data_IF_457075973588
#
_entry.id   IF_457075973588
#
_cell.length_a   1.000
_cell.length_b   1.000
_cell.length_c   1.000
_cell.angle_alpha   90.00
_cell.angle_beta   90.00
_cell.angle_gamma   90.00
#
_symmetry.space_group_name_H-M   'P 1'
#
loop_
_entity.id
_entity.type
_entity.pdbx_description
1 polymer ?
#
# COMPACT_ATOMS: atom_id res chain seq x y z
N UNK A 1 -35.19 24.79 25.17
CA UNK A 1 -34.22 25.01 26.46
C UNK A 1 -33.47 23.10 26.17
N UNK A 2 -32.21 22.86 25.48
CA UNK A 2 -31.28 21.69 25.68
C UNK A 2 -31.54 20.78 25.14
N UNK A 3 -30.38 19.74 24.43
CA UNK A 3 -29.92 19.67 24.21
C UNK A 3 -28.84 19.07 22.70
N UNK A 4 -28.13 19.87 22.02
CA UNK A 4 -26.43 19.03 21.77
C UNK A 4 -26.83 17.86 21.28
N UNK A 5 -26.31 17.18 20.15
CA UNK A 5 -25.61 17.64 19.66
C UNK A 5 -24.22 16.45 19.21
N UNK A 6 -24.74 15.68 19.28
CA UNK A 6 -23.46 14.21 19.36
C UNK A 6 -23.03 13.98 17.44
N UNK A 7 -21.91 14.62 17.55
CA UNK A 7 -20.74 13.84 16.41
C UNK A 7 -20.25 13.16 17.07
N UNK A 8 -20.24 12.25 16.21
CA UNK A 8 -19.40 11.06 16.14
C UNK A 8 -18.13 11.17 15.74
N UNK A 9 -17.32 11.50 16.60
CA UNK A 9 -15.47 11.76 15.93
C UNK A 9 -15.43 10.28 16.24
N UNK A 10 -14.63 10.10 15.06
CA UNK A 10 -14.07 9.27 14.52
C UNK A 10 -12.36 9.59 15.07
N UNK A 11 -12.67 8.01 15.83
CA UNK A 11 -11.40 7.69 16.70
C UNK A 11 -9.92 7.86 15.82
N UNK A 12 -9.11 9.25 16.21
CA UNK A 12 -7.55 9.77 15.85
C UNK A 12 -7.19 9.32 16.91
N UNK A 13 -6.95 7.86 17.46
CA UNK A 13 -5.51 7.47 17.63
C UNK A 13 -5.47 5.18 17.91
N UNK A 14 -4.68 4.76 17.16
CA UNK A 14 -4.79 3.32 17.53
C UNK A 14 -4.89 2.94 18.96
N UNK A 15 -5.74 2.62 19.31
CA UNK A 15 -5.54 1.61 20.64
C UNK A 15 -4.43 0.56 20.70
N UNK A 16 -3.65 0.60 21.98
CA UNK A 16 -2.63 0.19 22.62
C UNK A 16 -3.03 -1.57 22.15
N UNK A 17 -2.59 -2.58 21.38
CA UNK A 17 -2.81 -4.14 21.35
C UNK A 17 -2.40 -4.46 22.59
N UNK A 18 -2.96 -5.73 23.11
CA UNK A 18 -3.15 -5.86 24.74
C UNK A 18 -1.87 -7.26 24.01
N UNK A 19 -0.15 -7.07 24.93
CA UNK A 19 1.06 -8.36 25.03
C UNK A 19 -0.09 -9.61 24.69
N UNK A 20 0.69 -10.17 23.93
CA UNK A 20 0.45 -11.23 23.35
C UNK A 20 -0.58 -12.23 21.96
N UNK A 21 -1.20 -11.25 21.29
CA UNK A 21 -1.87 -11.22 19.77
C UNK A 21 -0.48 -12.15 19.25
N UNK A 22 -0.74 -13.66 19.13
CA UNK A 22 -0.07 -14.54 18.11
C UNK A 22 -0.35 -13.70 16.59
N UNK A 23 0.71 -13.80 16.02
CA UNK A 23 0.70 -12.94 14.82
C UNK A 23 0.02 -13.70 13.32
N UNK A 24 -0.56 -15.28 13.58
CA UNK A 24 -1.13 -16.31 13.09
C UNK A 24 -2.48 -15.58 12.38
N UNK A 25 -3.09 -14.79 13.24
CA UNK A 25 -4.65 -13.97 13.00
C UNK A 25 -4.96 -12.89 12.09
N UNK A 26 -3.69 -11.90 12.12
CA UNK A 26 -3.74 -10.64 11.82
C UNK A 26 -2.64 -10.09 11.25
N UNK A 27 -2.70 -10.17 9.39
CA UNK A 27 -1.09 -10.05 8.93
C UNK A 27 -0.68 -8.67 9.38
N UNK A 28 -0.53 -7.91 9.98
CA UNK A 28 0.51 -6.31 10.14
C UNK A 28 0.74 -5.72 8.73
N UNK A 29 0.15 -5.36 7.75
CA UNK A 29 0.89 -5.24 6.79
C UNK A 29 0.45 -3.61 6.77
N UNK A 30 1.76 -2.71 6.69
CA UNK A 30 1.52 -1.03 5.89
C UNK A 30 1.86 -1.35 4.39
N UNK A 31 1.08 -0.15 4.09
CA UNK A 31 1.39 0.24 2.98
C UNK A 31 2.60 0.82 2.78
N UNK A 32 3.31 0.31 1.42
CA UNK A 32 4.99 0.79 1.47
C UNK A 32 4.84 2.39 1.08
N UNK A 33 5.89 2.96 1.48
CA UNK A 33 6.04 4.67 0.74
C UNK A 33 5.75 4.53 -0.48
N UNK A 34 5.19 4.44 -1.44
CA UNK A 34 5.11 4.62 -2.65
C UNK A 34 4.14 5.45 -3.44
N UNK A 35 4.14 7.05 -2.53
CA UNK A 35 3.29 7.78 -3.08
C UNK A 35 1.95 8.04 -2.41
N UNK A 36 1.31 9.15 -2.30
CA UNK A 36 0.18 9.32 -1.95
C UNK A 36 -0.86 8.75 -2.91
N UNK A 37 -0.88 9.01 -4.43
CA UNK A 37 -0.96 8.83 -5.83
C UNK A 37 -1.70 7.25 -5.63
N UNK A 38 -0.88 6.48 -4.98
CA UNK A 38 -1.67 4.90 -5.37
C UNK A 38 -2.46 5.02 -4.09
N UNK A 39 -2.59 5.48 -2.94
CA UNK A 39 -3.35 4.77 -1.97
C UNK A 39 -4.81 5.47 -2.14
N UNK A 40 -4.91 6.67 -3.09
CA UNK A 40 -5.75 7.46 -2.99
C UNK A 40 -6.69 6.35 -4.32
N UNK A 41 -6.11 6.16 -5.59
CA UNK A 41 -6.60 4.99 -6.37
C UNK A 41 -6.98 3.95 -5.38
N UNK A 42 -6.96 3.64 -4.27
CA UNK A 42 -7.48 2.25 -3.57
C UNK A 42 -8.19 2.83 -2.88
N UNK A 43 -8.13 3.85 -2.32
CA UNK A 43 -9.06 4.40 -1.26
C UNK A 43 -10.46 4.87 -2.58
N UNK A 44 -10.06 5.41 -3.50
CA UNK A 44 -11.35 6.09 -4.26
C UNK A 44 -11.85 4.47 -4.83
N UNK A 45 -12.00 2.92 -5.43
CA UNK A 45 -11.81 2.51 -5.96
C UNK A 45 -12.70 1.38 -4.15
N UNK A 46 -11.98 1.53 -3.32
CA UNK A 46 -12.90 1.21 -1.83
C UNK A 46 -14.53 1.84 -2.20
N UNK A 47 -14.28 3.04 -1.76
CA UNK A 47 -15.05 4.00 -1.81
C UNK A 47 -16.30 3.82 -2.91
N UNK A 48 -15.55 3.15 -4.26
CA UNK A 48 -17.00 3.09 -5.35
C UNK A 48 -17.49 2.03 -4.76
N UNK A 49 -16.55 0.67 -4.79
CA UNK A 49 -17.42 -0.41 -4.06
C UNK A 49 -18.57 -0.46 -2.40
N UNK A 50 -17.98 0.45 -2.00
CA UNK A 50 -19.01 0.61 -0.63
C UNK A 50 -20.15 1.09 -1.00
N UNK A 51 -20.03 3.02 -1.11
CA UNK A 51 -21.43 3.38 -1.79
C UNK A 51 -21.82 3.10 -2.76
N UNK A 52 -21.29 2.81 -4.25
CA UNK A 52 -22.31 2.74 -5.54
C UNK A 52 -22.49 1.34 -5.35
N UNK A 53 -21.51 0.55 -5.13
CA UNK A 53 -22.25 -1.18 -5.34
C UNK A 53 -22.32 -1.64 -4.60
N UNK A 54 -22.49 -1.41 -2.71
CA UNK A 54 -23.39 -1.35 -1.52
C UNK A 54 -22.28 -2.71 -1.16
N UNK A 55 -21.28 -3.35 -1.31
CA UNK A 55 -20.18 -4.12 -0.89
C UNK A 55 -20.09 -4.08 0.76
N UNK A 56 -19.93 -5.30 0.95
CA UNK A 56 -19.55 -5.40 2.60
C UNK A 56 -18.13 -5.16 2.89
N UNK A 57 -17.53 -5.58 3.69
CA UNK A 57 -15.96 -6.19 4.45
C UNK A 57 -15.79 -7.84 3.66
N UNK A 58 -16.92 -8.54 3.70
CA UNK A 58 -16.62 -9.87 2.99
C UNK A 58 -16.79 -10.15 1.11
N UNK A 59 -16.86 -9.15 0.68
CA UNK A 59 -17.07 -9.27 -0.69
C UNK A 59 -15.23 -8.43 -0.86
N UNK A 60 -15.10 -9.82 -2.64
CA UNK A 60 -13.51 -9.31 -2.91
C UNK A 60 -13.55 -7.71 -2.95
N UNK A 61 -12.29 -7.78 -2.53
CA UNK A 61 -11.49 -6.38 -3.23
C UNK A 61 -11.52 -5.86 -4.24
N UNK A 62 -10.99 -7.06 -5.03
CA UNK A 62 -10.74 -7.25 -6.75
C UNK A 62 -11.26 -8.29 -7.33
N UNK A 63 -12.83 -7.99 -7.52
CA UNK A 63 -13.63 -8.73 -8.26
C UNK A 63 -13.69 -8.91 -9.34
N UNK A 64 -13.99 -10.07 -9.63
CA UNK A 64 -13.95 -11.06 -11.62
C UNK A 64 -15.02 -10.17 -11.78
N UNK A 65 -13.87 -9.73 -13.46
CA UNK A 65 -14.97 -9.27 -14.55
C UNK A 65 -16.52 -9.77 -14.69
N UNK A 66 -17.21 -9.16 -14.73
CA UNK A 66 -18.63 -9.80 -15.21
C UNK A 66 -18.65 -9.62 -16.68
N UNK A 67 -18.92 -10.59 -17.04
CA UNK A 67 -19.10 -11.42 -18.70
C UNK A 67 -20.67 -11.74 -18.79
N UNK A 68 -21.22 -11.05 -19.73
CA UNK A 68 -22.76 -11.92 -20.36
C UNK A 68 -22.70 -11.93 -21.89
N UNK A 69 -23.72 -12.29 -22.46
CA UNK A 69 -24.01 -12.42 -23.88
C UNK A 69 -24.45 -10.69 -24.03
N UNK A 70 -24.05 -10.24 -25.31
CA UNK A 70 -24.82 -9.39 -25.89
C UNK A 70 -26.01 -9.64 -27.11
N UNK A 71 -26.70 -8.66 -27.34
CA UNK A 71 -27.79 -9.10 -28.76
C UNK A 71 -27.72 -10.10 -29.49
N UNK A 72 -25.83 -9.97 -29.86
CA UNK A 72 -25.92 -10.87 -31.03
C UNK A 72 -25.07 -12.37 -30.24
N UNK A 73 -25.54 -12.94 -29.08
CA UNK A 73 -24.58 -14.02 -28.55
C UNK A 73 -23.46 -13.76 -28.03
N UNK A 74 -22.51 -12.31 -28.38
CA UNK A 74 -20.94 -12.61 -28.42
C UNK A 74 -20.80 -12.36 -26.56
N UNK A 75 -19.96 -12.28 -26.49
CA UNK A 75 -19.17 -12.17 -24.79
C UNK A 75 -19.18 -11.28 -24.82
N UNK A 76 -19.64 -9.89 -23.72
CA UNK A 76 -19.49 -8.54 -23.57
C UNK A 76 -19.02 -8.72 -21.99
N UNK A 77 -18.17 -7.62 -21.65
CA UNK A 77 -18.16 -7.43 -20.42
C UNK A 77 -19.02 -6.55 -19.88
N UNK A 78 -19.66 -6.86 -18.74
CA UNK A 78 -21.15 -5.67 -18.37
C UNK A 78 -21.09 -5.55 -17.10
N UNK A 79 -20.29 -5.80 -16.11
CA UNK A 79 -19.29 -5.14 -15.16
C UNK A 79 -19.00 -5.42 -14.34
N UNK A 80 -18.84 -5.97 -12.89
CA UNK A 80 -18.15 -6.43 -11.54
C UNK A 80 -18.49 -7.55 -11.00
N UNK A 81 -18.43 -8.96 -10.32
CA UNK A 81 -19.44 -10.06 -9.61
C UNK A 81 -18.65 -9.72 -8.53
N UNK A 82 -19.68 -10.10 -7.16
CA UNK A 82 -19.00 -10.26 -5.99
C UNK A 82 -18.50 -11.67 -6.04
N UNK A 83 -17.22 -12.07 -6.71
CA UNK A 83 -16.98 -13.52 -6.85
C UNK A 83 -15.18 -12.82 -7.14
N UNK A 84 -14.19 -13.78 -6.09
CA UNK A 84 -13.01 -13.12 -6.59
C UNK A 84 -12.85 -14.15 -7.96
N UNK A 85 -11.44 -13.99 -8.54
CA UNK A 85 -10.72 -14.28 -9.90
C UNK A 85 -10.61 -15.53 -9.45
N UNK A 86 -11.00 -16.87 -10.62
CA UNK A 86 -10.70 -18.19 -10.23
C UNK A 86 -8.85 -18.18 -10.41
N UNK A 87 -8.10 -17.24 -11.13
CA UNK A 87 -6.91 -17.59 -11.19
C UNK A 87 -6.28 -15.92 -11.48
N UNK A 88 -4.77 -16.24 -11.98
CA UNK A 88 -4.47 -14.78 -12.28
C UNK A 88 -3.91 -14.45 -13.91
N UNK A 89 -4.84 -15.04 -14.40
CA UNK A 89 -4.44 -14.89 -15.81
C UNK A 89 -5.67 -13.33 -16.08
N UNK A 90 -6.60 -12.98 -15.49
CA UNK A 90 -6.95 -11.88 -15.78
C UNK A 90 -6.24 -10.39 -15.15
N UNK A 91 -5.60 -10.81 -14.23
CA UNK A 91 -4.34 -9.77 -13.95
C UNK A 91 -3.63 -9.29 -14.49
N UNK A 92 -2.91 -10.86 -15.10
CA UNK A 92 -1.96 -10.80 -16.60
C UNK A 92 -2.05 -9.92 -17.12
N UNK A 93 -3.33 -10.24 -17.62
CA UNK A 93 -4.21 -9.13 -19.13
C UNK A 93 -4.20 -8.01 -19.19
N UNK A 94 -4.62 -7.92 -17.73
CA UNK A 94 -4.98 -6.37 -17.18
C UNK A 94 -3.23 -5.63 -17.39
N UNK A 95 -2.38 -6.00 -17.25
CA UNK A 95 -0.85 -5.55 -16.76
C UNK A 95 -0.54 -5.62 -17.66
N UNK A 96 -0.48 -6.32 -19.13
CA UNK A 96 -0.11 -6.21 -20.15
C UNK A 96 -0.50 -5.27 -21.06
N UNK A 97 -1.68 -5.22 -21.39
CA UNK A 97 -2.52 -3.93 -21.65
C UNK A 97 -2.10 -2.86 -21.17
N UNK A 98 -1.94 -2.28 -19.53
CA UNK A 98 -1.47 -1.26 -19.45
C UNK A 98 -0.40 -0.65 -19.75
N UNK A 99 0.84 -1.86 -20.06
CA UNK A 99 2.44 -1.90 -19.99
C UNK A 99 2.24 -1.47 -21.82
N UNK A 100 1.24 -2.02 -22.83
CA UNK A 100 0.94 -1.68 -24.23
C UNK A 100 0.47 -0.07 -24.54
N UNK A 101 -0.77 0.13 -23.72
CA UNK A 101 -1.29 1.48 -23.76
C UNK A 101 -0.21 2.56 -23.60
N UNK A 102 0.25 2.20 -22.50
CA UNK A 102 1.34 3.47 -22.51
C UNK A 102 3.07 3.40 -22.77
N UNK A 103 3.11 2.44 -24.17
CA UNK A 103 3.70 2.57 -24.78
C UNK A 103 4.95 1.93 -24.01
N UNK A 104 4.91 1.21 -23.47
CA UNK A 104 6.30 0.33 -22.52
C UNK A 104 6.69 -1.01 -22.82
N UNK A 105 7.63 -0.99 -22.72
CA UNK A 105 7.96 -3.03 -22.72
C UNK A 105 7.50 -3.72 -21.82
N UNK A 106 6.67 -4.71 -22.37
CA UNK A 106 6.29 -5.82 -20.82
C UNK A 106 6.98 -6.21 -19.83
N UNK A 107 6.41 -5.65 -18.76
CA UNK A 107 7.21 -6.42 -17.63
C UNK A 107 6.08 -7.59 -17.15
N UNK A 108 6.47 -8.71 -16.50
CA UNK A 108 5.90 -9.31 -15.64
C UNK A 108 5.29 -9.13 -14.17
N UNK A 109 4.29 -9.01 -13.88
CA UNK A 109 3.80 -8.54 -11.95
C UNK A 109 4.71 -9.25 -10.90
N UNK A 110 5.35 -9.90 -11.12
CA UNK A 110 6.87 -10.36 -10.09
C UNK A 110 7.78 -9.09 -10.26
N UNK A 111 8.14 -8.15 -11.73
CA UNK A 111 8.33 -6.95 -11.64
C UNK A 111 8.14 -6.28 -10.74
N UNK A 112 7.28 -5.38 -10.19
CA UNK A 112 6.93 -5.06 -9.26
C UNK A 112 7.22 -5.44 -8.05
N UNK A 113 6.80 -6.46 -7.72
CA UNK A 113 7.62 -7.33 -6.65
C UNK A 113 9.24 -7.07 -6.32
N UNK A 114 9.95 -6.94 -7.53
CA UNK A 114 11.50 -6.36 -7.34
C UNK A 114 11.64 -5.19 -7.62
N UNK A 115 11.04 -4.17 -8.05
CA UNK A 115 10.82 -2.97 -7.64
C UNK A 115 10.91 -2.23 -6.32
N UNK A 116 9.77 -3.04 -5.59
CA UNK A 116 9.40 -3.00 -4.17
C UNK A 116 10.84 -3.24 -3.18
N UNK A 117 11.47 -4.74 -3.85
CA UNK A 117 12.94 -4.66 -2.85
C UNK A 117 14.11 -3.69 -3.01
N UNK A 118 13.86 -3.16 -4.22
CA UNK A 118 14.92 -2.64 -5.07
C UNK A 118 14.77 -0.56 -4.11
N UNK A 119 13.52 -0.49 -4.06
CA UNK A 119 13.08 0.33 -3.02
C UNK A 119 13.60 0.61 -1.69
N UNK A 120 13.36 -0.67 -1.41
CA UNK A 120 14.00 -0.78 0.42
C UNK A 120 15.17 -1.08 0.26
N UNK A 121 15.87 -1.32 -0.82
CA UNK A 121 17.47 -1.63 -0.24
C UNK A 121 17.80 -0.07 -0.37
N UNK A 122 16.93 1.26 -1.08
CA UNK A 122 17.77 2.60 -1.06
C UNK A 122 17.06 3.09 0.21
N UNK A 123 15.98 2.67 0.56
CA UNK A 123 15.58 3.42 1.84
C UNK A 123 15.57 3.10 3.07
N UNK A 124 15.72 1.72 3.25
CA UNK A 124 16.24 1.40 4.45
C UNK A 124 17.36 1.50 5.22
N UNK A 125 17.90 1.65 6.24
CA UNK A 125 19.24 2.40 6.41
C UNK A 125 20.13 1.16 7.65
N UNK A 126 18.75 0.96 8.56
CA UNK A 126 19.48 -0.66 9.64
C UNK A 126 18.92 -1.87 8.67
N UNK A 127 19.78 -2.81 9.10
CA UNK A 127 19.42 -4.38 9.18
C UNK A 127 17.63 -4.41 9.68
N UNK A 128 17.52 -3.76 10.84
CA UNK A 128 16.37 -3.90 11.47
C UNK A 128 14.34 -3.43 10.48
N UNK A 129 15.16 -2.33 9.52
CA UNK A 129 14.55 -1.92 8.98
C UNK A 129 14.12 -2.24 7.92
N UNK A 130 14.81 -2.92 6.60
CA UNK A 130 15.01 -3.58 5.98
C UNK A 130 14.44 -5.01 5.91
N UNK A 131 14.93 -5.82 7.32
CA UNK A 131 14.22 -7.27 7.69
C UNK A 131 12.53 -6.78 7.96
N UNK A 132 12.33 -6.06 8.44
CA UNK A 132 10.66 -5.68 8.50
C UNK A 132 10.30 -5.28 7.03
N UNK A 133 10.35 -4.38 6.39
CA UNK A 133 10.33 -4.45 4.39
C UNK A 133 9.71 -5.53 3.85
N UNK A 134 11.34 -6.76 4.29
CA UNK A 134 11.47 -7.94 3.81
C UNK A 134 9.85 -8.70 4.50
N UNK A 135 9.80 -8.78 5.75
CA UNK A 135 8.35 -9.22 5.92
C UNK A 135 6.99 -8.79 5.90
N UNK A 136 7.40 -7.20 5.67
CA UNK A 136 6.25 -6.76 5.11
C UNK A 136 5.57 -7.07 3.58
N UNK A 137 6.79 -7.45 2.69
CA UNK A 137 6.61 -8.15 1.47
C UNK A 137 5.72 -9.72 1.38
N UNK A 138 5.89 -10.51 2.58
CA UNK A 138 5.90 -11.72 2.51
C UNK A 138 6.74 -12.22 1.57
N UNK A 139 8.29 -11.67 2.03
CA UNK A 139 9.57 -12.25 0.84
C UNK A 139 10.21 -13.03 1.90
N UNK A 140 10.00 -14.21 2.29
CA UNK A 140 11.05 -15.21 3.36
C UNK A 140 12.29 -15.14 2.47
N UNK A 141 12.64 -15.17 0.76
CA UNK A 141 13.79 -15.48 0.42
C UNK A 141 14.84 -14.80 0.40
N UNK A 142 14.89 -13.33 0.92
CA UNK A 142 15.63 -12.56 1.56
C UNK A 142 15.99 -12.71 2.70
N UNK A 143 15.59 -13.20 3.17
CA UNK A 143 15.74 -12.92 4.84
C UNK A 143 17.38 -14.01 5.21
N UNK A 144 17.68 -14.77 3.82
CA UNK A 144 19.06 -15.47 4.09
C UNK A 144 20.07 -14.61 4.61
N UNK A 145 20.35 -13.39 3.90
CA UNK A 145 21.30 -12.43 4.57
C UNK A 145 21.35 -11.52 6.04
N UNK A 146 19.97 -11.95 6.46
CA UNK A 146 19.48 -11.37 7.97
C UNK A 146 18.82 -11.94 8.55
N UNK A 147 18.87 -13.54 8.57
CA UNK A 147 18.38 -14.77 9.70
C UNK A 147 18.99 -14.41 11.13
N UNK A 148 20.34 -13.85 11.18
CA UNK A 148 20.58 -13.38 12.63
C UNK A 148 19.76 -12.30 13.48
N UNK A 149 19.08 -11.50 12.59
CA UNK A 149 18.16 -10.54 13.21
C UNK A 149 16.81 -11.10 13.87
N UNK A 150 16.61 -12.17 13.46
CA UNK A 150 15.16 -12.94 14.49
C UNK A 150 14.07 -12.29 13.24
N UNK A 151 12.95 -12.29 13.67
CA UNK A 151 11.53 -11.68 13.30
C UNK A 151 11.25 -10.24 14.36
N UNK A 152 10.82 -9.57 13.01
CA UNK A 152 10.40 -8.24 13.60
C UNK A 152 8.96 -8.34 14.07
N UNK A 153 8.69 -7.71 15.32
CA UNK A 153 6.99 -7.78 15.69
C UNK A 153 6.54 -7.39 15.30
N UNK A 154 4.96 -7.48 15.21
CA UNK A 154 4.29 -7.06 13.89
C UNK A 154 3.65 -5.41 14.03
N UNK A 155 3.88 -5.02 15.35
CA UNK A 155 3.79 -3.63 15.96
C UNK A 155 5.11 -3.28 15.61
N UNK A 156 6.11 -2.98 15.72
CA UNK A 156 6.91 -2.29 15.46
C UNK A 156 7.71 -2.47 14.34
N UNK A 157 6.92 -3.16 13.28
CA UNK A 157 6.71 -3.39 11.44
C UNK A 157 6.09 -2.74 11.15
N UNK A 158 4.80 -2.27 11.19
CA UNK A 158 3.92 -0.82 10.78
C UNK A 158 4.89 -0.14 11.21
N UNK A 159 5.47 0.26 12.69
CA UNK A 159 6.05 1.62 13.12
C UNK A 159 7.13 1.69 11.92
N UNK A 160 7.94 1.07 11.87
CA UNK A 160 8.96 1.24 10.74
C UNK A 160 8.27 1.56 8.87
N UNK A 161 7.94 0.56 8.94
CA UNK A 161 7.06 1.28 7.41
C UNK A 161 6.23 2.49 7.68
N UNK A 162 5.85 2.97 8.73
CA UNK A 162 5.34 4.41 8.93
C UNK A 162 6.10 5.35 8.50
N UNK A 163 7.36 5.06 9.68
CA UNK A 163 8.55 5.78 9.71
C UNK A 163 9.23 6.54 8.82
N UNK A 164 9.04 5.36 7.85
CA UNK A 164 9.65 5.32 5.81
C UNK A 164 9.41 5.80 4.81
N UNK A 165 8.11 5.89 5.73
CA UNK A 165 6.94 7.32 4.74
C UNK A 165 7.11 7.97 4.77
N UNK A 166 7.32 8.89 6.07
CA UNK A 166 7.80 10.34 6.60
C UNK A 166 8.74 10.85 5.79
N UNK A 167 8.20 11.89 5.21
CA UNK A 167 9.78 12.57 4.41
C UNK A 167 10.91 12.77 5.83
N UNK A 168 12.10 12.51 5.97
CA UNK A 168 12.82 12.71 6.45
C UNK A 168 13.20 14.07 6.60
N UNK A 169 12.95 15.11 7.71
CA UNK A 169 13.69 16.14 7.62
C UNK A 169 15.11 16.26 7.84
N UNK A 170 16.06 15.23 7.07
CA UNK A 170 17.36 15.75 7.72
C UNK A 170 18.02 16.14 6.76
N UNK A 171 17.64 17.90 7.23
CA UNK A 171 18.40 18.82 6.82
C UNK A 171 19.37 18.77 7.63
N UNK A 172 21.05 18.40 7.38
CA UNK A 172 21.78 18.96 8.65
C UNK A 172 21.27 20.39 9.22
N UNK A 173 21.76 20.77 10.23
CA UNK A 173 21.51 21.93 11.13
C UNK A 173 22.01 23.10 10.26
N UNK A 174 23.36 22.87 9.30
CA UNK A 174 24.36 23.38 8.95
C UNK A 174 23.63 24.00 7.72
N UNK A 175 23.04 23.19 6.68
CA UNK A 175 22.54 22.97 5.67
C UNK A 175 20.78 24.36 5.95
N UNK A 176 20.10 23.59 7.03
CA UNK A 176 19.13 24.68 7.46
C UNK A 176 19.51 26.27 7.53
N UNK A 177 20.61 26.23 8.24
CA UNK A 177 21.52 27.75 8.15
C UNK A 177 21.64 28.04 6.98
N UNK A 178 22.30 27.10 6.21
CA UNK A 178 22.64 28.01 4.85
C UNK A 178 22.04 28.32 3.88
N UNK A 179 20.57 27.41 3.81
CA UNK A 179 19.38 27.86 2.94
C UNK A 179 18.54 29.01 3.84
N UNK A 180 18.51 29.39 4.90
CA UNK A 180 18.07 30.83 5.81
C UNK A 180 19.00 31.75 5.28
N UNK A 181 20.26 31.68 5.22
CA UNK A 181 20.76 32.97 5.09
C UNK A 181 20.69 33.41 3.18
N UNK A 182 20.81 31.82 2.37
CA UNK A 182 20.48 32.56 0.65
C UNK A 182 19.22 32.98 0.54
N UNK A 183 18.36 32.83 1.38
CA UNK A 183 17.22 32.82 1.65
C UNK A 183 16.77 34.78 1.87
N UNK A 184 17.48 34.87 2.61
CA UNK A 184 17.55 36.37 3.53
C UNK A 184 18.13 37.58 2.12
N UNK A 185 19.22 36.88 1.86
CA UNK A 185 20.04 37.86 0.76
C UNK A 185 19.30 37.95 -0.79
N UNK A 186 18.22 36.91 -0.89
CA UNK A 186 17.89 36.96 -2.31
C UNK A 186 16.43 37.90 -2.26
N UNK A 187 16.39 38.74 -0.64
CA UNK A 187 15.50 39.62 -0.42
C UNK A 187 15.26 40.84 -0.35
N UNK A 188 16.74 41.26 -0.30
CA UNK A 188 17.21 42.91 -0.18
C UNK A 188 17.56 42.55 -1.81
#
# INVERSE_FOLDING_TARGET
FAGLGDQQQIPQSPAALPPGTDCSTRTGHAFFPVGDGIRLIVAEWITYLREEKLWGNNDPLFPATRISHDESMQFQVTGIDRKHWRNATPIRKIFRKAFTDAGLPYFNPHSFRNTLVRLGQQVCQTPEQFKAWSQNLGHEKVLTTFLSYGNVECQRQGEIIRDLATPRQNIPPDIKALLKVFASEMRD
#
